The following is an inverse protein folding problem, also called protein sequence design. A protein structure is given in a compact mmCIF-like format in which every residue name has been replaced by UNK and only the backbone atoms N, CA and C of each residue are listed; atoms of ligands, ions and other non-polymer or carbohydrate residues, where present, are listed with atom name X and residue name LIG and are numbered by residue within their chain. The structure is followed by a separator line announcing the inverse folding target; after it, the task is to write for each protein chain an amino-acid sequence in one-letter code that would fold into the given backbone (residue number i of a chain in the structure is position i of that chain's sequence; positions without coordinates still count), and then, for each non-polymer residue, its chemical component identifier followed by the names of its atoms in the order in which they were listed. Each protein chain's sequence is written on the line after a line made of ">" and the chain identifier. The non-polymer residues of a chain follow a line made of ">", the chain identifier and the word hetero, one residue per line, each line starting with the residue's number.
data_IF_709266644982
#
_entry.id   IF_709266644982
#
_cell.length_a   1.000
_cell.length_b   1.000
_cell.length_c   1.000
_cell.angle_alpha   90.00
_cell.angle_beta   90.00
_cell.angle_gamma   90.00
#
_symmetry.space_group_name_H-M   'P 1'
#
loop_
_entity.id
_entity.type
_entity.pdbx_description
1 polymer ?
#
# COMPACT_ATOMS: atom_id res chain seq x y z
N UNK A 1 19.94 21.44 -17.10
CA UNK A 1 20.31 19.88 -17.05
C UNK A 1 20.66 19.67 -15.42
N UNK A 2 21.60 20.59 -14.48
CA UNK A 2 21.75 20.50 -12.89
C UNK A 2 20.40 20.22 -12.29
N UNK A 3 18.92 21.01 -13.03
CA UNK A 3 18.09 21.02 -12.05
C UNK A 3 17.74 19.13 -12.25
N UNK A 4 17.54 18.56 -13.46
CA UNK A 4 17.44 17.27 -13.25
C UNK A 4 17.80 16.31 -11.99
N UNK A 5 19.73 16.78 -12.08
CA UNK A 5 20.53 16.22 -10.88
C UNK A 5 19.74 16.13 -9.86
N UNK A 6 19.31 17.98 -9.48
CA UNK A 6 18.90 17.74 -8.21
C UNK A 6 17.82 17.23 -7.96
N UNK A 7 16.64 17.05 -8.50
CA UNK A 7 15.70 16.22 -8.44
C UNK A 7 16.00 14.71 -8.25
N UNK A 8 17.18 14.08 -9.05
CA UNK A 8 17.10 12.52 -9.05
C UNK A 8 17.76 12.70 -7.29
N UNK A 9 18.64 13.59 -6.73
CA UNK A 9 18.85 13.88 -5.86
C UNK A 9 18.11 13.94 -4.20
N UNK A 10 17.14 14.61 -4.52
CA UNK A 10 16.10 14.52 -3.81
C UNK A 10 15.56 13.07 -3.23
N UNK A 11 14.69 12.44 -4.99
CA UNK A 11 14.74 11.22 -4.98
C UNK A 11 15.74 9.63 -4.21
N UNK A 12 16.90 10.51 -4.19
CA UNK A 12 17.61 9.30 -3.03
C UNK A 12 17.29 9.26 -1.80
N UNK A 13 16.67 10.60 -1.20
CA UNK A 13 16.45 10.61 0.29
C UNK A 13 15.41 10.34 0.73
N UNK A 14 14.43 9.31 -0.06
CA UNK A 14 13.15 8.80 0.64
C UNK A 14 13.79 7.65 1.91
N UNK A 15 14.48 8.25 3.22
CA UNK A 15 14.80 6.79 3.69
C UNK A 15 14.12 6.63 5.00
N UNK A 16 12.68 7.79 4.57
CA UNK A 16 11.90 7.39 5.88
C UNK A 16 10.71 5.83 5.83
N UNK A 17 11.32 5.35 4.85
CA UNK A 17 10.24 4.14 4.70
C UNK A 17 9.72 3.22 5.60
N UNK A 18 11.22 2.87 6.70
CA UNK A 18 11.01 2.18 8.26
C UNK A 18 10.25 2.71 8.78
N UNK A 19 10.58 3.75 9.45
CA UNK A 19 9.68 4.39 10.30
C UNK A 19 8.27 4.30 10.22
N UNK A 20 7.82 4.03 9.17
CA UNK A 20 6.18 3.84 9.09
C UNK A 20 5.15 2.72 9.75
N UNK A 21 6.16 1.90 10.26
CA UNK A 21 5.61 1.04 10.83
C UNK A 21 4.95 1.49 12.48
N UNK A 22 5.75 2.07 12.47
CA UNK A 22 6.14 2.98 14.17
C UNK A 22 4.85 3.82 14.26
N UNK A 23 4.43 4.37 13.11
CA UNK A 23 3.43 5.37 13.58
C UNK A 23 2.16 4.48 13.54
N UNK A 24 1.85 3.25 12.65
CA UNK A 24 0.57 2.78 12.85
C UNK A 24 0.45 1.91 13.78
N UNK A 25 1.69 1.85 15.32
CA UNK A 25 1.30 0.88 16.52
C UNK A 25 0.26 0.57 17.48
N UNK A 26 -0.80 2.40 16.92
CA UNK A 26 -2.07 2.42 17.53
C UNK A 26 -3.03 1.53 17.00
N UNK A 27 -2.67 1.44 15.59
CA UNK A 27 -4.10 1.11 14.70
C UNK A 27 -3.76 -0.35 14.63
N UNK A 28 -5.31 -1.12 14.84
CA UNK A 28 -5.66 -2.54 14.18
C UNK A 28 -5.59 -2.65 12.92
N UNK A 29 -6.31 -1.51 12.39
CA UNK A 29 -6.87 -1.78 10.37
C UNK A 29 -6.95 -0.13 10.18
N UNK A 30 -6.31 -0.16 8.93
CA UNK A 30 -6.60 1.30 8.22
C UNK A 30 -7.63 0.97 6.74
N UNK A 31 -8.98 1.32 6.87
CA UNK A 31 -8.97 1.46 5.89
C UNK A 31 -9.68 2.76 5.33
N UNK A 32 -9.30 2.60 3.72
CA UNK A 32 -9.10 4.05 2.57
C UNK A 32 -10.12 3.18 1.42
N UNK A 33 -10.77 4.58 1.28
CA UNK A 33 -11.48 4.64 -0.10
C UNK A 33 -10.65 4.81 -1.21
N UNK A 34 -10.91 4.93 -2.47
CA UNK A 34 -10.31 5.09 -3.94
C UNK A 34 -11.29 5.92 -4.56
N UNK A 35 -10.65 6.68 -5.10
CA UNK A 35 -11.86 7.85 -5.69
C UNK A 35 -11.16 7.90 -7.05
N UNK A 36 -11.81 8.23 -8.17
CA UNK A 36 -11.59 8.65 -9.40
C UNK A 36 -12.53 9.74 -10.06
N UNK A 37 -12.20 10.76 -10.26
CA UNK A 37 -13.08 11.78 -10.22
C UNK A 37 -14.06 11.79 -9.50
N UNK A 38 -13.97 11.77 -8.18
CA UNK A 38 -15.41 11.95 -7.56
C UNK A 38 -15.88 10.74 -7.27
N UNK A 39 -15.61 9.78 -8.29
CA UNK A 39 -17.00 8.13 -7.88
C UNK A 39 -15.99 7.41 -7.17
N UNK A 40 -16.71 6.96 -6.46
CA UNK A 40 -15.70 5.82 -5.37
C UNK A 40 -15.46 4.79 -6.25
N UNK A 41 -14.21 4.04 -6.56
CA UNK A 41 -14.07 2.74 -7.36
C UNK A 41 -13.38 1.64 -6.27
N UNK A 42 -13.27 1.69 -5.44
CA UNK A 42 -12.79 0.70 -5.13
C UNK A 42 -12.28 0.78 -2.78
N UNK A 43 -11.29 0.15 -2.69
CA UNK A 43 -10.60 0.29 -1.60
C UNK A 43 -9.27 0.01 -1.15
N UNK A 44 -8.58 0.40 -0.27
CA UNK A 44 -7.49 -0.18 0.21
C UNK A 44 -7.08 -0.45 1.75
N UNK A 45 -7.54 -1.44 2.09
CA UNK A 45 -7.17 -1.70 3.50
C UNK A 45 -6.08 -2.36 3.99
N UNK A 46 -5.49 -1.88 5.41
CA UNK A 46 -4.83 -2.37 5.81
C UNK A 46 -4.92 -2.87 7.51
N UNK A 47 -4.40 -4.57 7.68
CA UNK A 47 -4.61 -4.94 8.73
C UNK A 47 -3.58 -4.97 9.39
N UNK A 48 -3.26 -4.96 10.64
CA UNK A 48 -1.72 -5.03 11.86
C UNK A 48 -2.35 -6.38 12.75
N UNK A 49 -1.48 -6.81 12.70
CA UNK A 49 -1.48 -7.79 13.79
C UNK A 49 -0.67 -8.51 14.83
N UNK A 50 -0.32 -7.85 15.45
CA UNK A 50 0.95 -7.73 16.63
C UNK A 50 0.09 -9.06 17.60
N UNK A 51 1.59 -9.61 17.94
CA UNK A 51 1.60 -10.66 18.63
C UNK A 51 2.97 -10.78 19.21
N UNK A 52 3.54 -10.12 20.51
CA UNK A 52 4.42 -9.86 21.10
C UNK A 52 5.25 -9.28 20.13
N UNK A 53 6.56 -9.87 19.99
CA UNK A 53 8.08 -8.98 18.90
C UNK A 53 7.18 -9.16 17.68
N UNK A 54 6.59 -9.35 17.21
CA UNK A 54 6.32 -10.23 16.07
C UNK A 54 4.79 -9.37 15.37
N UNK A 55 4.95 -8.77 14.16
CA UNK A 55 3.82 -7.65 13.50
C UNK A 55 3.99 -8.73 12.07
N UNK A 56 2.19 -8.16 11.59
CA UNK A 56 1.70 -9.28 10.23
C UNK A 56 1.14 -8.03 9.79
N UNK A 57 1.51 -7.55 8.94
CA UNK A 57 0.75 -6.48 8.07
C UNK A 57 0.14 -6.79 6.71
N UNK A 58 -1.31 -6.98 6.71
CA UNK A 58 -1.29 -7.54 5.65
C UNK A 58 -2.62 -6.63 4.69
N UNK A 59 -1.98 -6.40 3.62
CA UNK A 59 -2.81 -5.17 2.73
C UNK A 59 -3.84 -5.88 1.69
N UNK A 60 -4.81 -5.37 1.61
CA UNK A 60 -5.53 -5.89 0.41
C UNK A 60 -6.54 -4.33 -0.21
N UNK A 61 -6.38 -4.16 -1.45
CA UNK A 61 -6.66 -3.29 -2.32
C UNK A 61 -7.52 -3.93 -3.58
N UNK A 62 -8.39 -3.44 -3.80
CA UNK A 62 -9.68 -3.93 -5.01
C UNK A 62 -10.10 -2.58 -5.54
N UNK A 63 -9.87 -2.35 -6.88
CA UNK A 63 -10.59 -0.98 -7.84
C UNK A 63 -10.94 -1.31 -8.85
N UNK A 64 -12.17 -0.60 -9.69
CA UNK A 64 -12.64 -1.04 -10.71
C UNK A 64 -12.67 0.31 -11.41
N UNK A 65 -12.45 0.19 -12.80
CA UNK A 65 -12.18 1.63 -13.63
C UNK A 65 -13.30 1.39 -14.78
N UNK A 66 -14.64 1.97 -14.63
CA UNK A 66 -15.17 1.69 -16.02
C UNK A 66 -15.60 3.17 -16.35
N UNK A 67 -15.87 2.63 -17.96
CA UNK A 67 -16.00 3.93 -18.63
C UNK A 67 -17.37 3.29 -19.64
N UNK A 68 -18.34 4.46 -19.65
CA UNK A 68 -20.13 4.41 -20.46
C UNK A 68 -20.43 2.76 -19.97
N UNK A 69 -20.13 2.83 -18.54
CA UNK A 69 -20.75 1.59 -17.87
C UNK A 69 -20.16 0.27 -17.81
N UNK A 70 -18.88 0.19 -18.88
CA UNK A 70 -18.18 -0.83 -18.67
C UNK A 70 -17.10 -1.18 -18.57
N UNK A 71 -16.64 -2.07 -18.00
CA UNK A 71 -15.31 -2.34 -17.06
C UNK A 71 -14.27 -2.17 -18.04
N UNK A 72 -13.58 -1.43 -18.05
CA UNK A 72 -12.09 -1.33 -18.72
C UNK A 72 -11.05 -1.95 -18.04
N UNK A 73 -11.22 -1.59 -16.86
CA UNK A 73 -9.91 -1.89 -16.01
C UNK A 73 -9.92 -2.17 -14.71
N UNK A 74 -9.39 -3.33 -13.80
CA UNK A 74 -9.91 -4.06 -12.71
C UNK A 74 -8.31 -4.49 -11.83
N UNK A 75 -8.08 -4.12 -10.42
CA UNK A 75 -7.09 -4.71 -10.15
C UNK A 75 -7.49 -5.06 -8.90
N UNK A 76 -7.24 -6.39 -8.22
CA UNK A 76 -7.19 -7.11 -7.07
C UNK A 76 -5.81 -7.69 -6.10
N UNK A 77 -5.21 -7.12 -5.26
CA UNK A 77 -4.12 -7.05 -4.77
C UNK A 77 -4.05 -8.06 -3.21
N UNK A 78 -3.27 -8.31 -2.66
CA UNK A 78 -2.86 -8.71 -1.52
C UNK A 78 -1.43 -8.82 -1.54
N UNK A 79 -1.21 -8.24 -0.34
CA UNK A 79 0.62 -8.40 0.25
C UNK A 79 -0.12 -8.88 1.69
N UNK A 80 1.29 -9.58 1.88
CA UNK A 80 1.22 -9.74 3.89
C UNK A 80 2.97 -9.11 3.96
N UNK A 81 3.00 -8.38 4.73
CA UNK A 81 4.58 -8.19 5.48
C UNK A 81 4.51 -8.71 7.03
N UNK A 82 5.46 -9.45 7.09
CA UNK A 82 5.94 -9.93 8.69
C UNK A 82 7.18 -9.05 8.91
N UNK A 83 6.95 -8.39 10.09
CA UNK A 83 7.71 -7.74 10.90
C UNK A 83 8.27 -8.19 12.20
N UNK A 84 9.45 -8.09 12.55
CA UNK A 84 10.06 -8.83 13.78
C UNK A 84 11.13 -7.24 14.06
N UNK A 85 10.21 -7.08 15.39
CA UNK A 85 11.16 -6.05 16.04
C UNK A 85 11.69 -4.88 15.51
N UNK A 86 10.57 -4.92 14.56
CA UNK A 86 10.08 -3.48 13.72
C UNK A 86 11.00 -3.70 12.59
N UNK A 87 11.78 -4.94 12.24
CA UNK A 87 12.41 -5.00 11.17
C UNK A 87 11.38 -5.86 10.03
N UNK A 88 11.46 -5.70 8.39
CA UNK A 88 11.36 -6.42 7.86
C UNK A 88 11.84 -7.94 8.06
N UNK A 89 11.13 -9.04 7.57
CA UNK A 89 11.51 -10.50 7.48
C UNK A 89 10.82 -11.30 6.69
N UNK A 90 9.70 -10.79 6.20
CA UNK A 90 9.29 -11.70 4.93
C UNK A 90 8.35 -10.55 4.05
N UNK A 91 8.12 -11.07 3.11
CA UNK A 91 7.05 -10.21 2.42
C UNK A 91 6.47 -10.72 0.93
N UNK A 92 5.17 -11.09 0.66
CA UNK A 92 4.18 -11.86 -0.11
C UNK A 92 3.27 -10.88 -1.10
N UNK A 93 3.57 -11.07 -2.02
CA UNK A 93 2.29 -10.40 -2.49
C UNK A 93 1.47 -10.90 -3.95
N UNK A 94 0.21 -10.59 -4.29
CA UNK A 94 -0.46 -11.29 -5.05
C UNK A 94 -1.31 -10.37 -5.61
N UNK A 95 -1.21 -10.13 -6.76
CA UNK A 95 -2.03 -9.06 -7.96
C UNK A 95 -2.59 -9.49 -8.85
N UNK A 96 -4.00 -9.57 -9.47
CA UNK A 96 -4.53 -10.32 -10.46
C UNK A 96 -4.76 -8.50 -10.62
N UNK A 97 -4.69 -8.35 -12.07
CA UNK A 97 -4.82 -7.40 -13.13
C UNK A 97 -5.97 -7.56 -14.26
N UNK A 98 -6.89 -6.88 -15.02
CA UNK A 98 -7.63 -7.57 -15.43
C UNK A 98 -7.93 -6.17 -16.86
N UNK A 99 -7.61 -5.92 -17.81
CA UNK A 99 -8.05 -5.18 -18.94
C UNK A 99 -9.63 -5.31 -18.92
#
# INVERSE_FOLDING_TARGET
>A
MKKIIVILFLFIYPTNSIAHIGHYIKYKRIEMEIFRNGELIGYNHYFFNRNGSETIVTNQIKFVVKLLGATVFQVEGYSEEKYFKDQLVSYNSKTLQND
#
